data_IF_901069760062
#
_entry.id   IF_901069760062
#
_cell.length_a   1.000
_cell.length_b   1.000
_cell.length_c   1.000
_cell.angle_alpha   90.00
_cell.angle_beta   90.00
_cell.angle_gamma   90.00
#
_symmetry.space_group_name_H-M   'P 1'
#
loop_
_entity.id
_entity.type
_entity.pdbx_description
1 polymer ?
#
# COMPACT_ATOMS: atom_id res chain seq x y z
N UNK A 1 31.04 18.25 -5.87
CA UNK A 1 30.13 17.78 -7.21
C UNK A 1 29.99 15.97 -6.68
N UNK A 2 28.87 15.00 -6.20
CA UNK A 2 28.66 14.13 -5.70
C UNK A 2 28.13 13.55 -7.07
N UNK A 3 28.91 12.61 -7.54
CA UNK A 3 28.41 11.92 -8.86
C UNK A 3 27.32 10.84 -8.53
N UNK A 4 25.95 11.12 -9.05
CA UNK A 4 24.99 9.84 -8.89
C UNK A 4 25.51 8.86 -9.88
N UNK A 5 25.26 7.86 -9.13
CA UNK A 5 25.48 6.57 -9.54
C UNK A 5 24.25 5.78 -10.48
N UNK A 6 24.17 5.77 -11.57
CA UNK A 6 22.97 5.15 -12.56
C UNK A 6 23.62 3.43 -12.65
N UNK A 7 22.59 3.04 -12.11
CA UNK A 7 23.51 1.43 -11.85
C UNK A 7 22.33 0.67 -13.54
N UNK A 8 22.79 0.40 -14.15
CA UNK A 8 22.15 -0.27 -15.50
C UNK A 8 21.74 -1.88 -15.44
N UNK A 9 20.90 -2.08 -15.86
CA UNK A 9 20.22 -3.54 -15.70
C UNK A 9 21.50 -4.38 -16.03
N UNK A 10 22.87 -4.30 -15.92
CA UNK A 10 24.20 -5.99 -16.56
C UNK A 10 24.39 -5.73 -14.86
N UNK A 11 24.62 -4.78 -14.07
CA UNK A 11 25.09 -5.10 -12.79
C UNK A 11 24.47 -5.76 -11.51
N UNK A 12 23.08 -5.79 -12.07
CA UNK A 12 22.32 -6.60 -10.70
C UNK A 12 22.38 -8.18 -11.29
N UNK A 13 22.55 -8.08 -12.45
CA UNK A 13 22.67 -9.76 -13.01
C UNK A 13 23.57 -10.17 -12.20
N UNK A 14 25.38 -9.73 -12.53
CA UNK A 14 26.36 -10.56 -12.49
C UNK A 14 26.69 -10.25 -10.70
N UNK A 15 25.93 -9.86 -9.89
CA UNK A 15 26.27 -10.13 -8.21
C UNK A 15 25.28 -11.69 -8.01
N UNK A 16 24.66 -12.01 -8.98
CA UNK A 16 23.45 -13.12 -8.11
C UNK A 16 24.41 -14.62 -9.16
N UNK A 17 25.50 -14.58 -9.97
CA UNK A 17 25.83 -15.87 -10.32
C UNK A 17 27.01 -16.32 -10.29
N UNK A 18 27.35 -16.44 -9.19
CA UNK A 18 28.37 -17.15 -7.86
C UNK A 18 27.60 -18.19 -6.98
N UNK A 19 27.35 -19.70 -7.57
CA UNK A 19 27.07 -20.86 -6.73
C UNK A 19 27.31 -21.63 -8.18
N UNK A 20 27.69 -22.64 -8.20
CA UNK A 20 27.93 -24.06 -8.83
C UNK A 20 28.92 -24.27 -9.77
N UNK A 21 30.35 -24.56 -9.30
CA UNK A 21 31.45 -25.23 -10.22
C UNK A 21 31.90 -25.84 -9.18
N UNK A 22 31.47 -27.31 -8.79
CA UNK A 22 32.70 -27.92 -8.19
C UNK A 22 33.23 -29.18 -9.35
N UNK A 23 34.68 -28.97 -8.55
CA UNK A 23 36.20 -30.34 -8.85
C UNK A 23 36.75 -30.28 -7.95
N UNK A 24 36.44 -31.80 -7.26
CA UNK A 24 37.81 -32.25 -6.25
C UNK A 24 39.11 -32.44 -7.09
N UNK A 25 40.24 -32.33 -6.41
CA UNK A 25 41.58 -32.65 -6.04
C UNK A 25 42.02 -32.54 -5.19
N UNK A 26 42.87 -33.64 -4.34
CA UNK A 26 43.53 -33.73 -3.29
C UNK A 26 44.39 -32.94 -2.79
N UNK A 27 44.54 -32.86 -1.17
CA UNK A 27 45.14 -32.39 -0.59
C UNK A 27 47.09 -32.04 -0.51
N UNK A 28 47.33 -31.06 0.03
CA UNK A 28 48.72 -30.91 0.79
C UNK A 28 48.69 -29.62 1.63
N UNK A 29 49.36 -29.85 2.72
CA UNK A 29 49.34 -28.83 4.06
C UNK A 29 50.44 -28.11 3.63
N UNK A 30 49.98 -26.48 3.94
CA UNK A 30 51.06 -26.01 4.86
C UNK A 30 50.49 -24.41 5.08
N UNK A 31 50.73 -23.98 6.39
CA UNK A 31 49.97 -23.38 7.46
C UNK A 31 49.97 -21.49 6.96
N UNK A 32 48.86 -21.28 7.33
CA UNK A 32 48.61 -19.96 7.31
C UNK A 32 47.30 -19.64 8.63
N UNK A 33 47.43 -19.34 9.82
CA UNK A 33 46.33 -18.52 10.86
C UNK A 33 46.43 -17.77 9.76
N UNK A 34 44.91 -17.20 9.05
CA UNK A 34 44.13 -16.30 8.61
C UNK A 34 43.22 -15.92 9.53
N UNK A 35 43.73 -14.80 10.59
CA UNK A 35 42.30 -14.52 11.32
C UNK A 35 41.04 -13.75 10.30
N UNK A 36 39.99 -14.46 10.30
CA UNK A 36 38.67 -14.41 9.70
C UNK A 36 38.40 -12.72 10.24
N UNK A 37 39.11 -12.18 9.66
CA UNK A 37 38.18 -10.42 9.53
C UNK A 37 36.97 -10.41 8.85
N UNK A 38 35.79 -10.62 9.58
CA UNK A 38 34.59 -10.11 8.99
C UNK A 38 34.75 -9.52 7.63
N UNK A 39 34.77 -9.57 6.57
CA UNK A 39 34.26 -8.74 4.94
C UNK A 39 33.84 -7.37 5.68
N UNK A 40 33.98 -6.50 5.57
CA UNK A 40 32.78 -5.13 6.13
C UNK A 40 32.54 -5.01 4.90
N UNK A 41 31.10 -5.00 4.94
CA UNK A 41 30.42 -4.53 3.36
C UNK A 41 30.54 -4.05 2.42
N UNK A 42 31.53 -4.16 1.31
CA UNK A 42 31.92 -3.31 -0.08
C UNK A 42 30.47 -2.47 -0.38
N UNK A 43 30.62 -0.91 -0.65
CA UNK A 43 29.52 -0.27 -1.24
C UNK A 43 28.58 -0.96 -2.22
N UNK A 44 28.56 -2.01 -3.28
CA UNK A 44 28.48 -2.46 -4.06
C UNK A 44 27.69 -3.83 -3.80
N UNK A 45 26.99 -3.99 -2.97
CA UNK A 45 26.28 -5.24 -3.04
C UNK A 45 24.64 -4.86 -2.36
N UNK A 46 23.68 -4.92 -3.60
CA UNK A 46 22.18 -4.63 -3.28
C UNK A 46 21.72 -5.27 -1.71
N UNK A 47 20.79 -4.07 -1.49
CA UNK A 47 20.59 -4.47 -0.58
C UNK A 47 19.61 -5.62 -0.10
N UNK A 48 19.44 -6.43 1.01
CA UNK A 48 18.84 -7.02 1.46
C UNK A 48 17.72 -6.97 2.72
N UNK A 49 16.60 -7.99 2.62
CA UNK A 49 15.71 -7.92 4.10
C UNK A 49 16.82 -8.16 5.35
N UNK A 50 16.67 -7.33 6.22
CA UNK A 50 17.18 -7.78 7.33
C UNK A 50 16.25 -7.84 8.73
N UNK A 51 14.78 -8.36 8.45
CA UNK A 51 13.99 -8.56 9.82
C UNK A 51 12.96 -9.16 9.08
N UNK A 52 12.54 -10.41 9.70
CA UNK A 52 11.70 -11.19 9.71
C UNK A 52 10.54 -11.07 10.61
N UNK A 53 9.30 -11.60 10.87
CA UNK A 53 8.26 -12.13 11.66
C UNK A 53 7.31 -12.57 11.96
N UNK A 54 7.52 -13.55 12.93
CA UNK A 54 6.03 -14.76 12.64
C UNK A 54 4.55 -13.94 11.92
N UNK A 55 3.68 -14.47 11.28
CA UNK A 55 2.48 -13.50 10.73
C UNK A 55 1.59 -14.16 11.65
N UNK A 56 1.09 -13.26 13.06
CA UNK A 56 0.28 -14.06 13.45
C UNK A 56 0.23 -15.11 13.77
N UNK A 57 -1.07 -15.95 13.93
CA UNK A 57 -1.04 -17.22 13.98
C UNK A 57 -0.44 -18.25 12.88
N UNK A 58 -0.55 -17.60 11.89
CA UNK A 58 -0.11 -18.91 10.84
C UNK A 58 1.04 -19.33 10.66
N UNK A 59 2.23 -19.45 11.41
CA UNK A 59 3.64 -19.81 12.08
C UNK A 59 4.21 -19.23 11.16
N UNK A 60 4.40 -18.39 9.87
CA UNK A 60 4.90 -18.28 9.14
C UNK A 60 5.88 -17.21 9.07
N UNK A 61 7.20 -16.95 9.15
CA UNK A 61 7.66 -15.70 9.25
C UNK A 61 8.11 -15.14 7.78
N UNK A 62 7.27 -13.72 8.00
CA UNK A 62 7.04 -12.81 7.05
C UNK A 62 8.16 -11.57 6.96
N UNK A 63 8.47 -11.35 6.03
CA UNK A 63 9.90 -9.95 5.71
C UNK A 63 8.51 -9.19 5.51
N UNK A 64 9.67 -7.86 6.54
CA UNK A 64 9.31 -6.48 6.84
C UNK A 64 8.44 -6.01 6.02
N UNK A 65 9.07 -6.16 4.98
CA UNK A 65 8.44 -5.59 3.93
C UNK A 65 7.85 -6.32 2.97
N UNK A 66 6.87 -6.32 2.36
CA UNK A 66 5.96 -7.28 1.24
C UNK A 66 5.90 -6.51 -0.49
N UNK A 67 5.63 -7.14 -0.93
CA UNK A 67 5.11 -6.56 -2.64
C UNK A 67 3.62 -6.52 -2.66
N UNK A 68 3.28 -5.17 -3.58
CA UNK A 68 1.95 -5.20 -3.71
C UNK A 68 1.75 -4.55 -4.68
N UNK A 69 0.65 -4.52 -5.47
CA UNK A 69 0.71 -3.95 -7.11
C UNK A 69 1.88 -4.79 -8.05
N UNK A 70 1.94 -5.69 -8.23
CA UNK A 70 3.06 -6.03 -9.12
C UNK A 70 3.13 -5.85 -10.72
N UNK A 71 4.05 -5.11 -11.37
CA UNK A 71 3.75 -4.55 -12.67
C UNK A 71 4.10 -4.95 -13.71
N UNK A 72 6.00 -5.27 -12.89
CA UNK A 72 6.84 -5.76 -13.51
C UNK A 72 7.77 -6.73 -13.15
N UNK A 73 7.82 -7.31 -14.48
CA UNK A 73 8.78 -8.78 -13.73
C UNK A 73 10.17 -8.72 -13.23
N UNK A 74 11.32 -8.18 -13.42
CA UNK A 74 12.62 -7.34 -12.66
C UNK A 74 12.86 -7.27 -11.80
N UNK A 75 11.70 -5.95 -11.94
CA UNK A 75 11.91 -5.83 -9.93
C UNK A 75 11.43 -6.51 -9.13
N UNK A 76 9.94 -7.21 -9.62
CA UNK A 76 9.53 -7.98 -8.72
C UNK A 76 10.80 -9.26 -7.91
N UNK A 77 11.05 -9.74 -9.36
CA UNK A 77 11.90 -10.93 -9.17
C UNK A 77 13.67 -10.42 -8.26
N UNK A 78 13.92 -9.00 -8.76
CA UNK A 78 14.67 -8.52 -7.67
C UNK A 78 14.73 -8.26 -6.21
N UNK A 79 13.65 -8.02 -5.87
CA UNK A 79 12.78 -8.11 -4.82
C UNK A 79 12.42 -9.78 -4.18
N UNK A 80 11.96 -10.00 -4.54
CA UNK A 80 12.12 -11.65 -3.94
C UNK A 80 13.74 -12.47 -4.00
N UNK A 81 14.78 -12.35 -4.76
CA UNK A 81 16.55 -12.44 -4.71
C UNK A 81 16.70 -11.62 -3.46
N UNK A 82 16.14 -10.35 -3.49
CA UNK A 82 16.42 -10.01 -1.68
C UNK A 82 15.78 -10.27 -0.50
N UNK A 83 15.19 -11.13 -0.57
CA UNK A 83 14.31 -11.74 0.67
C UNK A 83 13.31 -11.31 0.92
N UNK A 84 12.70 -10.69 0.10
CA UNK A 84 11.43 -10.33 0.19
C UNK A 84 10.47 -11.65 0.10
N UNK A 85 9.29 -11.99 0.77
CA UNK A 85 8.92 -13.30 0.86
C UNK A 85 7.48 -13.12 1.30
N UNK A 86 6.72 -12.00 1.57
CA UNK A 86 5.31 -12.03 1.02
C UNK A 86 4.64 -10.91 -0.11
N UNK A 87 3.88 -12.22 -0.85
CA UNK A 87 3.58 -11.39 -1.98
C UNK A 87 1.71 -11.11 -1.79
N UNK A 88 1.57 -9.84 -2.46
CA UNK A 88 0.52 -9.38 -2.04
C UNK A 88 -0.39 -9.15 -3.63
N UNK A 89 -1.21 -9.88 -3.94
CA UNK A 89 -1.91 -9.63 -5.40
C UNK A 89 -3.73 -9.72 -5.42
N UNK A 90 -4.59 -10.22 -6.50
CA UNK A 90 -5.97 -10.06 -6.18
C UNK A 90 -6.36 -10.38 -7.85
N UNK A 91 -7.76 -11.27 -7.99
CA UNK A 91 -8.19 -11.31 -9.27
C UNK A 91 -8.58 -10.48 -10.02
N UNK A 92 -8.69 -9.11 -9.18
CA UNK A 92 -9.14 -7.76 -9.79
C UNK A 92 -7.57 -7.09 -10.53
N UNK A 93 -6.45 -7.74 -10.37
CA UNK A 93 -5.27 -6.90 -11.05
C UNK A 93 -4.90 -7.50 -12.30
N UNK A 94 -5.08 -6.86 -13.54
CA UNK A 94 -4.60 -7.45 -14.90
C UNK A 94 -3.44 -7.59 -15.01
N UNK A 95 -3.54 -8.96 -15.23
CA UNK A 95 -2.16 -9.94 -15.45
C UNK A 95 -1.27 -10.52 -14.26
N UNK A 96 -1.09 -9.85 -13.32
CA UNK A 96 -0.63 -9.93 -12.31
C UNK A 96 -0.14 -11.15 -11.76
N UNK A 97 -1.18 -12.20 -11.32
CA UNK A 97 -1.40 -13.65 -11.26
C UNK A 97 -0.70 -14.47 -12.06
N UNK A 98 -0.57 -13.62 -13.67
CA UNK A 98 0.14 -14.89 -14.98
C UNK A 98 1.99 -13.73 -14.81
N UNK A 99 1.97 -12.82 -14.26
CA UNK A 99 3.28 -11.90 -14.36
C UNK A 99 4.29 -12.56 -12.72
N UNK A 100 3.56 -13.43 -11.40
CA UNK A 100 3.81 -13.37 -10.78
C UNK A 100 3.87 -15.21 -10.82
N UNK A 101 3.40 -15.60 -11.50
CA UNK A 101 3.64 -17.36 -11.67
C UNK A 101 5.25 -17.92 -12.51
N UNK A 102 4.78 -16.66 -13.43
CA UNK A 102 6.34 -16.66 -14.32
C UNK A 102 7.49 -16.53 -13.46
N UNK A 103 7.71 -15.30 -12.16
CA UNK A 103 8.80 -15.18 -11.62
C UNK A 103 9.01 -16.34 -10.83
N UNK A 104 7.94 -17.01 -10.10
CA UNK A 104 8.12 -17.90 -9.28
C UNK A 104 8.46 -18.95 -9.89
N UNK A 105 8.13 -19.51 -11.06
CA UNK A 105 8.62 -20.72 -11.48
C UNK A 105 10.15 -21.06 -11.27
N UNK A 106 10.19 -22.15 -10.64
CA UNK A 106 11.40 -22.87 -10.77
C UNK A 106 12.30 -22.29 -9.20
N UNK A 107 11.33 -21.30 -8.34
CA UNK A 107 11.70 -21.13 -6.97
C UNK A 107 10.98 -22.19 -6.32
N UNK A 108 11.54 -22.24 -5.15
CA UNK A 108 11.09 -23.13 -4.28
C UNK A 108 9.25 -22.30 -3.37
N UNK A 109 8.50 -22.98 -3.99
CA UNK A 109 6.98 -22.20 -3.42
C UNK A 109 6.74 -21.84 -2.13
N UNK A 110 7.75 -23.04 -1.04
CA UNK A 110 7.60 -22.95 0.15
C UNK A 110 8.25 -21.84 0.77
N UNK A 111 9.01 -21.03 0.03
CA UNK A 111 9.93 -20.06 0.65
C UNK A 111 8.81 -18.53 0.61
N UNK A 112 7.82 -18.55 0.10
CA UNK A 112 7.01 -17.68 -0.08
C UNK A 112 5.63 -17.23 0.39
N UNK A 113 4.83 -16.57 1.07
CA UNK A 113 4.14 -16.28 1.31
C UNK A 113 2.72 -15.59 0.40
N UNK A 114 2.54 -16.09 -0.02
CA UNK A 114 1.48 -15.69 -2.01
C UNK A 114 -0.41 -15.55 -1.10
N UNK A 115 -0.79 -14.19 -1.74
CA UNK A 115 -2.02 -13.62 -1.15
C UNK A 115 -2.54 -13.37 -2.37
N UNK A 116 -3.67 -13.87 -2.08
CA UNK A 116 -4.91 -13.39 -3.23
C UNK A 116 -6.02 -12.76 -2.92
N UNK A 117 -6.73 -12.14 -3.43
CA UNK A 117 -8.34 -11.83 -2.98
C UNK A 117 -9.31 -11.78 -3.64
N UNK A 118 -10.69 -12.12 -3.56
CA UNK A 118 -11.83 -12.14 -4.30
C UNK A 118 -12.74 -11.11 -3.73
N UNK A 119 -13.18 -10.58 -4.50
CA UNK A 119 -14.80 -9.71 -4.38
C UNK A 119 -15.59 -10.30 -3.82
N UNK A 120 -16.30 -9.96 -3.02
CA UNK A 120 -17.51 -9.80 -2.68
C UNK A 120 -18.93 -9.67 -3.71
N UNK A 121 -18.60 -9.60 -4.53
CA UNK A 121 -19.56 -9.39 -6.11
C UNK A 121 -19.54 -10.18 -7.26
N UNK A 122 -20.05 -10.41 -7.78
CA UNK A 122 -20.81 -11.14 -8.95
C UNK A 122 -20.80 -12.52 -8.66
N UNK A 123 -20.42 -13.49 -9.27
CA UNK A 123 -20.96 -15.12 -8.44
C UNK A 123 -20.49 -15.18 -7.07
N UNK A 124 -21.51 -14.62 -6.22
CA UNK A 124 -21.18 -15.30 -4.60
C UNK A 124 -21.54 -16.48 -3.89
N UNK A 125 -21.67 -17.33 -4.56
CA UNK A 125 -22.09 -18.41 -4.73
C UNK A 125 -20.80 -18.92 -4.14
N UNK A 126 -20.84 -20.87 -3.63
CA UNK A 126 -20.15 -21.37 -3.23
C UNK A 126 -18.76 -21.76 -4.53
N UNK A 127 -19.94 -22.33 -5.66
CA UNK A 127 -19.23 -22.79 -7.13
C UNK A 127 -18.70 -21.62 -7.80
N UNK A 128 -19.41 -20.17 -7.67
CA UNK A 128 -18.31 -18.99 -7.79
C UNK A 128 -17.13 -18.86 -7.76
N UNK A 129 -17.05 -18.99 -6.35
CA UNK A 129 -15.54 -18.51 -5.16
C UNK A 129 -14.93 -20.00 -5.97
N UNK A 130 -15.15 -20.80 -6.17
CA UNK A 130 -14.29 -21.91 -6.09
C UNK A 130 -13.58 -21.73 -7.78
N UNK A 131 -14.78 -21.83 -8.37
CA UNK A 131 -14.18 -21.42 -10.13
C UNK A 131 -13.40 -20.14 -10.36
N UNK A 132 -13.53 -18.98 -9.75
CA UNK A 132 -12.66 -17.79 -9.36
C UNK A 132 -11.18 -18.56 -8.57
N UNK A 133 -11.46 -18.84 -7.69
CA UNK A 133 -9.89 -19.17 -7.20
C UNK A 133 -9.17 -20.12 -7.61
N UNK A 134 -9.99 -21.29 -8.47
CA UNK A 134 -9.19 -22.23 -9.16
C UNK A 134 -8.45 -21.46 -10.52
N UNK A 135 -9.36 -20.65 -11.19
CA UNK A 135 -8.60 -19.62 -12.10
C UNK A 135 -7.49 -19.29 -11.88
N UNK A 136 -7.46 -18.50 -10.12
CA UNK A 136 -6.56 -17.75 -10.06
C UNK A 136 -5.06 -18.96 -10.04
N UNK A 137 -5.24 -19.70 -9.50
CA UNK A 137 -4.78 -20.98 -9.31
C UNK A 137 -4.00 -21.47 -10.53
N UNK A 138 -4.44 -21.58 -11.94
CA UNK A 138 -4.15 -21.83 -12.77
C UNK A 138 -3.24 -20.94 -13.80
N UNK A 139 -4.09 -19.49 -13.11
CA UNK A 139 -2.95 -18.16 -14.02
C UNK A 139 -1.72 -17.98 -13.37
N UNK A 140 -1.32 -18.67 -12.00
CA UNK A 140 0.12 -18.55 -11.33
C UNK A 140 0.42 -19.35 -11.32
N UNK A 141 0.29 -20.69 -12.31
CA UNK A 141 1.07 -21.64 -12.47
C UNK A 141 1.38 -22.62 -10.41
N UNK A 142 0.13 -22.94 -9.89
CA UNK A 142 0.78 -23.15 -8.63
C UNK A 142 -0.73 -23.76 -7.92
N UNK A 143 0.05 -24.96 -6.96
CA UNK A 143 -1.28 -25.56 -6.41
C UNK A 143 -1.85 -25.27 -5.78
N UNK A 144 -1.22 -24.08 -4.46
CA UNK A 144 -2.17 -23.38 -3.54
C UNK A 144 -1.68 -21.88 -3.18
N UNK A 145 -2.57 -21.47 -2.85
CA UNK A 145 -2.26 -20.02 -1.80
C UNK A 145 -2.07 -20.24 -0.43
N UNK A 146 -1.14 -19.51 0.09
CA UNK A 146 -0.61 -19.59 2.05
C UNK A 146 -2.09 -18.47 2.00
N UNK A 147 -2.52 -17.11 1.66
CA UNK A 147 -4.36 -16.56 2.17
C UNK A 147 -4.74 -16.16 0.75
N UNK A 148 -6.57 -16.57 1.47
CA UNK A 148 -7.02 -16.01 0.23
C UNK A 148 -7.90 -14.99 1.28
N UNK A 149 -7.86 -13.80 0.51
CA UNK A 149 -8.49 -12.47 1.35
C UNK A 149 -9.58 -12.35 0.64
N UNK A 150 -11.11 -12.35 1.49
CA UNK A 150 -12.21 -11.26 1.23
C UNK A 150 -11.79 -10.03 0.99
N UNK A 151 -12.19 -9.34 0.04
CA UNK A 151 -11.61 -8.10 -0.64
C UNK A 151 -12.25 -7.11 -0.26
N UNK A 152 -12.13 -6.03 0.59
CA UNK A 152 -13.46 -4.93 0.93
C UNK A 152 -14.53 -5.20 0.91
N UNK A 153 -14.69 -6.20 2.02
CA UNK A 153 -16.01 -6.37 2.74
C UNK A 153 -16.72 -5.11 3.60
N UNK A 154 -17.48 -4.08 2.80
CA UNK A 154 -17.95 -2.63 3.02
C UNK A 154 -18.61 -2.86 4.54
N UNK A 155 -19.96 -3.72 4.81
CA UNK A 155 -20.46 -4.52 5.92
C UNK A 155 -20.28 -5.30 6.34
N UNK A 156 -20.38 -5.49 7.70
CA UNK A 156 -19.79 -6.63 8.93
C UNK A 156 -21.00 -8.43 8.21
N UNK A 157 -21.72 -7.58 7.84
CA UNK A 157 -22.73 -9.04 7.12
C UNK A 157 -21.92 -9.03 5.73
N UNK A 158 -21.10 -8.57 4.93
CA UNK A 158 -20.37 -9.19 4.09
C UNK A 158 -18.96 -10.19 4.66
N UNK A 159 -18.96 -9.68 5.52
CA UNK A 159 -17.91 -11.14 6.39
C UNK A 159 -18.82 -12.16 6.72
N UNK A 160 -19.62 -12.62 6.76
CA UNK A 160 -20.76 -13.45 6.90
C UNK A 160 -20.99 -14.46 5.19
N UNK A 161 -20.35 -14.25 4.27
CA UNK A 161 -20.91 -14.56 2.81
C UNK A 161 -20.90 -16.02 3.19
N UNK A 162 -21.97 -16.93 3.34
CA UNK A 162 -21.99 -17.96 2.95
C UNK A 162 -21.16 -18.68 2.08
N UNK A 163 -21.19 -18.33 1.24
CA UNK A 163 -20.69 -18.80 -0.48
C UNK A 163 -18.87 -18.50 -0.36
N UNK A 164 -18.34 -17.41 0.27
CA UNK A 164 -17.07 -17.51 0.36
C UNK A 164 -16.60 -18.13 1.66
N UNK A 165 -17.08 -18.52 2.66
CA UNK A 165 -17.02 -19.33 4.15
C UNK A 165 -16.62 -20.80 3.35
N UNK A 166 -18.01 -21.39 2.73
CA UNK A 166 -18.23 -22.59 1.93
C UNK A 166 -17.28 -22.68 1.28
N UNK A 167 -16.37 -21.64 -0.01
CA UNK A 167 -15.29 -22.18 -0.61
C UNK A 167 -14.33 -22.15 -0.10
N UNK A 168 -13.55 -21.10 1.12
CA UNK A 168 -12.75 -21.42 1.49
C UNK A 168 -12.56 -22.46 2.73
N UNK A 169 -13.49 -23.57 3.03
CA UNK A 169 -13.19 -24.77 3.50
C UNK A 169 -13.08 -25.90 2.52
N UNK A 170 -13.52 -25.91 1.36
CA UNK A 170 -13.49 -26.74 0.90
C UNK A 170 -12.13 -26.67 0.10
N UNK A 171 -11.87 -25.72 -0.73
CA UNK A 171 -9.89 -25.44 -0.83
C UNK A 171 -9.10 -25.60 0.13
N UNK A 172 -9.60 -25.47 1.53
CA UNK A 172 -8.67 -25.55 2.71
C UNK A 172 -8.66 -27.45 2.91
N UNK A 173 -9.73 -28.26 2.59
CA UNK A 173 -9.80 -29.62 2.60
C UNK A 173 -8.89 -30.31 1.45
N UNK A 174 -8.71 -29.25 0.47
CA UNK A 174 -8.52 -29.84 -0.88
C UNK A 174 -6.97 -29.67 -0.53
N UNK A 175 -5.81 -28.64 0.10
CA UNK A 175 -4.77 -28.17 0.69
C UNK A 175 -4.37 -27.19 -0.33
N UNK A 176 -5.83 -26.41 -1.01
CA UNK A 176 -5.26 -24.91 -1.90
C UNK A 176 -5.43 -23.69 -1.47
N UNK A 177 -5.74 -23.92 0.01
CA UNK A 177 -5.94 -22.71 0.65
C UNK A 177 -5.56 -22.50 2.24
N UNK A 178 -4.89 -22.34 2.68
CA UNK A 178 -3.83 -22.26 4.20
C UNK A 178 -5.12 -21.58 5.09
N UNK A 179 -4.42 -20.21 4.59
CA UNK A 179 -5.50 -19.02 5.50
C UNK A 179 -6.37 -18.23 4.93
N UNK A 180 -7.23 -17.94 6.06
CA UNK A 180 -8.11 -16.77 5.00
C UNK A 180 -7.88 -15.57 5.81
N UNK A 181 -8.22 -14.64 4.77
CA UNK A 181 -8.13 -13.17 5.62
C UNK A 181 -9.24 -11.96 5.07
N UNK A 182 -8.92 -10.84 5.30
CA UNK A 182 -9.68 -9.77 4.99
C UNK A 182 -8.79 -8.62 4.49
N UNK A 183 -8.74 -7.89 3.17
CA UNK A 183 -8.37 -6.64 3.02
C UNK A 183 -9.47 -5.65 3.08
N UNK A 184 -8.99 -4.27 3.60
CA UNK A 184 -10.15 -3.69 3.79
C UNK A 184 -9.23 -1.82 3.46
N UNK A 185 -9.50 -1.38 2.74
CA UNK A 185 -9.50 -0.11 1.71
C UNK A 185 -9.76 1.21 2.73
N UNK A 186 -10.83 0.93 3.46
CA UNK A 186 -12.22 1.95 3.51
C UNK A 186 -13.74 1.53 2.90
N UNK A 187 -14.63 2.67 2.81
CA UNK A 187 -15.58 2.31 2.66
C UNK A 187 -16.06 3.21 1.28
N UNK A 188 -16.62 2.61 0.44
CA UNK A 188 -16.96 3.19 -1.01
C UNK A 188 -18.39 3.88 -0.69
N UNK A 189 -18.44 5.32 -0.55
CA UNK A 189 -19.60 5.99 0.23
C UNK A 189 -20.87 5.55 -1.41
N UNK A 190 -20.96 5.57 -2.49
CA UNK A 190 -21.72 5.33 -3.38
C UNK A 190 -22.68 3.79 -2.88
N UNK A 191 -21.70 3.44 -2.48
CA UNK A 191 -22.50 1.94 -1.96
C UNK A 191 -23.32 2.05 -0.84
N UNK A 192 -23.62 3.06 -0.73
CA UNK A 192 -24.13 3.47 1.12
C UNK A 192 -23.80 2.88 2.33
N UNK A 193 -22.63 2.99 2.97
CA UNK A 193 -22.01 2.02 3.75
C UNK A 193 -22.04 2.87 5.01
N UNK A 194 -22.38 2.36 5.84
CA UNK A 194 -23.02 2.47 6.79
C UNK A 194 -22.34 2.24 8.16
N UNK A 195 -20.96 1.63 7.72
CA UNK A 195 -19.97 1.14 8.76
C UNK A 195 -18.74 1.80 8.27
N UNK A 196 -17.94 1.92 9.07
CA UNK A 196 -16.47 2.59 8.91
C UNK A 196 -15.47 1.11 9.17
N UNK A 197 -14.10 1.34 8.48
CA UNK A 197 -13.72 0.26 8.62
C UNK A 197 -12.48 -0.31 9.92
N UNK A 198 -13.29 0.17 10.81
CA UNK A 198 -12.53 0.02 12.04
C UNK A 198 -13.49 -1.27 13.01
N UNK A 199 -14.37 -0.65 12.82
CA UNK A 199 -16.12 -1.61 13.30
C UNK A 199 -16.01 -2.54 12.48
N UNK A 200 -15.90 -2.42 10.75
CA UNK A 200 -15.82 -4.35 10.14
C UNK A 200 -14.42 -4.95 10.43
N UNK A 201 -13.63 -4.69 10.65
CA UNK A 201 -12.24 -5.10 10.93
C UNK A 201 -12.52 -6.07 12.28
N UNK A 202 -12.78 -5.12 13.55
CA UNK A 202 -13.33 -5.56 14.54
C UNK A 202 -14.31 -6.39 14.64
N UNK A 203 -15.03 -6.19 14.20
CA UNK A 203 -15.88 -7.50 13.81
C UNK A 203 -15.17 -8.88 13.25
N UNK A 204 -14.14 -8.63 12.05
CA UNK A 204 -13.81 -9.71 11.85
C UNK A 204 -12.83 -10.15 12.03
N UNK A 205 -12.30 -9.59 13.51
CA UNK A 205 -11.20 -10.14 14.39
C UNK A 205 -12.29 -10.63 15.53
N UNK A 206 -13.34 -10.32 16.12
CA UNK A 206 -14.09 -11.66 17.10
C UNK A 206 -14.82 -12.70 15.66
N UNK A 207 -14.97 -12.67 14.81
CA UNK A 207 -15.75 -13.43 14.15
C UNK A 207 -14.74 -14.75 14.03
N UNK A 208 -13.50 -14.62 14.48
CA UNK A 208 -12.19 -15.51 14.37
C UNK A 208 -12.08 -16.70 13.28
N UNK A 209 -12.86 -16.31 11.79
CA UNK A 209 -12.39 -16.86 10.75
C UNK A 209 -11.46 -16.66 10.28
N UNK A 210 -10.36 -14.85 10.13
CA UNK A 210 -10.07 -14.29 9.79
C UNK A 210 -8.48 -14.75 10.14
N UNK A 211 -7.39 -14.78 9.45
CA UNK A 211 -6.02 -15.06 10.09
C UNK A 211 -5.24 -13.67 10.05
N UNK A 212 -5.43 -13.18 8.57
CA UNK A 212 -4.14 -12.03 8.10
C UNK A 212 -5.00 -11.20 7.81
N UNK A 213 -5.34 -9.91 7.98
CA UNK A 213 -5.55 -8.48 7.58
C UNK A 213 -4.28 -8.18 7.06
N UNK A 214 -5.37 -6.86 5.38
CA UNK A 214 -4.28 -5.94 4.78
C UNK A 214 -5.08 -4.72 4.95
N UNK A 215 -4.93 -3.66 5.26
CA UNK A 215 -5.32 -2.46 5.90
C UNK A 215 -4.71 -1.34 5.71
N UNK A 216 -5.90 -0.18 5.31
CA UNK A 216 -5.14 0.88 5.59
C UNK A 216 -4.62 1.51 6.11
N UNK A 217 -2.76 1.91 6.78
CA UNK A 217 -2.52 2.69 7.88
C UNK A 217 -1.19 3.32 7.75
N UNK A 218 -1.29 5.05 8.53
CA UNK A 218 0.09 5.71 8.72
C UNK A 218 0.28 6.51 9.66
N UNK A 219 1.11 7.09 10.10
CA UNK A 219 1.00 8.32 10.99
C UNK A 219 0.07 9.27 11.13
N UNK A 220 -0.74 9.60 10.18
CA UNK A 220 -1.56 10.73 9.82
C UNK A 220 -3.09 9.88 10.34
N UNK A 221 -2.90 8.47 10.76
CA UNK A 221 -4.05 7.48 11.06
C UNK A 221 -5.15 7.66 10.33
N UNK A 222 -5.48 6.73 9.36
CA UNK A 222 -6.42 6.30 8.43
C UNK A 222 -8.10 6.44 9.15
N UNK A 223 -8.11 5.77 9.87
CA UNK A 223 -9.63 4.76 10.96
C UNK A 223 -9.55 4.00 11.65
N UNK A 224 -8.98 4.66 13.13
CA UNK A 224 -8.71 4.63 14.39
C UNK A 224 -8.16 2.72 14.65
N UNK A 225 -6.85 2.67 13.72
CA UNK A 225 -6.68 1.19 13.26
C UNK A 225 -5.22 1.10 14.26
N UNK A 226 -5.74 1.96 15.33
CA UNK A 226 -4.44 1.08 16.73
C UNK A 226 -5.86 0.20 17.32
N UNK A 227 -6.89 0.62 17.29
CA UNK A 227 -7.79 -0.03 18.05
C UNK A 227 -7.60 -1.70 17.20
N UNK A 228 -7.99 -1.39 16.21
CA UNK A 228 -7.91 -2.93 15.27
C UNK A 228 -6.59 -3.59 15.13
N UNK A 229 -5.27 -2.96 15.18
CA UNK A 229 -4.22 -3.76 15.79
C UNK A 229 -4.20 -4.09 16.81
N UNK A 230 -4.71 -3.44 18.28
CA UNK A 230 -4.68 -3.98 19.23
C UNK A 230 -6.26 -5.68 19.55
N UNK A 231 -6.80 -5.35 19.30
CA UNK A 231 -7.77 -6.33 19.19
C UNK A 231 -7.16 -7.41 18.30
N UNK A 232 -6.49 -7.24 17.17
CA UNK A 232 -5.65 -8.35 16.00
C UNK A 232 -4.65 -8.52 17.53
N UNK A 233 -3.74 -7.93 17.67
CA UNK A 233 -2.91 -8.47 18.41
C UNK A 233 -3.25 -9.75 19.45
N UNK A 234 -4.74 -9.37 20.40
CA UNK A 234 -4.50 -10.20 21.58
C UNK A 234 -5.12 -11.87 20.94
N UNK A 235 -6.22 -11.25 19.71
CA UNK A 235 -6.52 -12.81 18.45
C UNK A 235 -5.32 -13.33 17.83
N UNK A 236 -4.22 -12.47 17.93
CA UNK A 236 -2.79 -13.20 17.19
C UNK A 236 -3.09 -13.56 15.54
N UNK A 237 -3.56 -12.47 15.42
CA UNK A 237 -4.19 -11.63 13.42
C UNK A 237 -3.16 -11.23 13.19
N UNK A 238 -2.33 -12.33 12.22
CA UNK A 238 -1.38 -10.93 11.24
C UNK A 238 -1.68 -9.90 10.78
N UNK A 239 -1.13 -8.55 11.18
CA UNK A 239 -1.19 -7.47 10.49
C UNK A 239 -0.38 -7.36 9.59
N UNK A 240 -1.02 -6.72 7.95
CA UNK A 240 -0.03 -6.43 7.12
C UNK A 240 -0.53 -5.00 6.68
N UNK A 241 -0.10 -4.09 6.00
CA UNK A 241 -0.11 -2.66 5.72
C UNK A 241 -0.19 -2.18 4.15
N UNK A 242 -0.81 -1.60 4.16
CA UNK A 242 -0.88 -0.66 2.37
C UNK A 242 -1.03 1.03 2.78
N UNK A 243 -0.57 1.79 1.90
CA UNK A 243 -1.03 3.65 2.08
C UNK A 243 -0.18 4.29 2.68
N UNK A 244 1.10 2.89 3.44
CA UNK A 244 1.88 3.70 4.93
C UNK A 244 3.28 5.26 4.17
N UNK A 245 3.17 5.52 3.26
CA UNK A 245 3.47 6.79 2.76
C UNK A 245 2.49 8.40 2.42
N UNK A 246 1.74 8.84 3.22
CA UNK A 246 0.52 9.69 3.31
C UNK A 246 1.73 10.95 2.86
N UNK A 247 2.56 11.01 1.84
CA UNK A 247 3.28 12.27 1.54
C UNK A 247 3.34 12.07 -0.31
N UNK A 248 2.69 13.62 -0.30
CA UNK A 248 2.79 13.71 -1.93
C UNK A 248 2.01 14.38 -2.20
N UNK A 249 0.78 14.98 -1.62
CA UNK A 249 -0.39 15.15 -2.10
C UNK A 249 0.16 16.77 -1.73
N UNK A 250 0.53 17.23 -0.93
CA UNK A 250 1.61 18.79 -0.92
C UNK A 250 2.43 19.47 -2.09
N UNK A 251 2.65 18.38 -2.24
CA UNK A 251 4.01 18.72 -2.91
C UNK A 251 3.18 18.81 -5.06
N UNK A 252 2.39 17.93 -5.06
CA UNK A 252 1.95 17.89 -6.14
C UNK A 252 0.97 18.73 -6.57
N UNK A 253 0.15 19.63 -4.90
CA UNK A 253 -0.57 20.81 -5.33
C UNK A 253 -0.16 21.93 -5.25
N UNK A 254 1.32 22.01 -4.97
CA UNK A 254 2.10 23.07 -5.16
C UNK A 254 2.80 23.17 -6.32
N UNK A 255 3.34 22.08 -6.91
CA UNK A 255 3.72 22.29 -8.10
C UNK A 255 2.49 22.50 -9.11
N UNK A 256 1.32 22.40 -9.38
CA UNK A 256 0.04 22.38 -9.76
C UNK A 256 -0.34 24.05 -9.58
N UNK A 257 -0.49 24.47 -8.55
CA UNK A 257 -0.30 25.51 -8.46
C UNK A 257 0.51 26.74 -9.00
N UNK A 258 1.37 26.73 -8.88
CA UNK A 258 2.78 26.81 -9.85
C UNK A 258 2.91 26.92 -11.12
N UNK A 259 2.43 25.83 -11.81
CA UNK A 259 2.12 25.79 -13.16
C UNK A 259 1.25 26.55 -13.43
N UNK A 260 0.06 26.62 -12.99
CA UNK A 260 -0.97 27.35 -13.39
C UNK A 260 -0.88 29.01 -13.46
N UNK A 261 -0.26 29.31 -12.10
CA UNK A 261 0.01 30.55 -12.23
C UNK A 261 1.16 30.97 -13.80
N UNK A 262 1.86 29.84 -14.14
CA UNK A 262 2.98 30.62 -14.60
C UNK A 262 2.49 30.05 -16.06
N UNK A 263 1.19 29.35 -16.66
CA UNK A 263 0.68 29.56 -17.90
C UNK A 263 -0.32 30.32 -17.91
N UNK A 264 -0.20 31.09 -16.96
CA UNK A 264 -1.33 32.67 -17.03
C UNK A 264 -2.89 32.13 -17.13
N UNK A 265 -3.28 30.57 -17.16
CA UNK A 265 -4.26 30.17 -17.49
C UNK A 265 -5.50 30.50 -15.81
N UNK A 266 -6.94 31.19 -16.78
CA UNK A 266 -7.57 31.70 -15.72
C UNK A 266 -8.08 30.17 -14.91
N UNK A 267 -7.53 30.49 -13.45
CA UNK A 267 -8.31 29.36 -12.22
C UNK A 267 -9.69 29.65 -12.72
N UNK A 268 -10.73 28.73 -13.35
CA UNK A 268 -11.83 28.64 -12.88
C UNK A 268 -12.32 29.03 -11.81
N UNK A 269 -13.10 30.09 -11.45
CA UNK A 269 -14.44 30.99 -10.31
C UNK A 269 -14.15 29.82 -9.51
N UNK A 270 -14.61 28.67 -9.98
CA UNK A 270 -15.21 27.37 -8.86
C UNK A 270 -13.90 26.86 -8.22
N UNK A 271 -12.72 26.68 -9.08
CA UNK A 271 -11.39 26.21 -8.53
C UNK A 271 -11.11 27.36 -7.67
N UNK A 272 -11.26 28.72 -7.78
CA UNK A 272 -10.61 29.99 -7.15
C UNK A 272 -10.92 30.24 -5.54
N UNK A 273 -11.77 30.27 -4.87
CA UNK A 273 -12.31 30.12 -3.98
C UNK A 273 -11.72 28.73 -3.07
N UNK A 274 -12.03 27.50 -3.68
CA UNK A 274 -11.35 26.60 -2.99
C UNK A 274 -10.04 26.60 -3.19
N UNK A 275 -9.15 27.06 -4.08
CA UNK A 275 -7.92 27.40 -4.42
C UNK A 275 -7.55 28.27 -3.31
N UNK A 276 -7.76 29.59 -2.61
CA UNK A 276 -7.31 30.36 -1.74
C UNK A 276 -7.10 29.86 -0.44
N UNK A 277 -8.72 28.88 -0.10
CA UNK A 277 -8.69 28.14 1.30
C UNK A 277 -7.65 27.00 1.12
N UNK A 278 -7.20 26.78 0.11
CA UNK A 278 -6.22 25.48 0.33
C UNK A 278 -4.63 26.20 0.07
N UNK A 279 -4.70 27.55 -0.41
CA UNK A 279 -3.11 28.19 -0.62
C UNK A 279 -3.05 28.95 0.94
N UNK A 280 -3.83 29.37 1.20
CA UNK A 280 -3.29 29.63 3.02
C UNK A 280 -3.05 28.72 3.45
N UNK A 281 -3.72 27.55 3.69
CA UNK A 281 -2.84 26.10 4.10
C UNK A 281 -1.35 25.50 3.73
N UNK A 282 -1.39 25.69 2.14
CA UNK A 282 0.47 25.19 1.59
C UNK A 282 1.43 26.40 1.96
N UNK A 283 0.78 27.26 1.96
CA UNK A 283 1.37 28.42 2.51
C UNK A 283 1.68 28.59 3.71
N UNK A 284 1.19 28.30 4.77
CA UNK A 284 1.45 27.78 6.31
C UNK A 284 2.50 26.89 6.28
N UNK A 285 2.28 25.61 5.81
CA UNK A 285 2.92 24.28 5.30
C UNK A 285 4.00 24.51 5.20
N UNK A 286 4.14 25.59 3.63
CA UNK A 286 5.67 26.15 3.33
C UNK A 286 6.25 26.90 4.20
N UNK A 287 5.92 27.97 4.93
CA UNK A 287 6.39 28.74 5.85
C UNK A 287 7.57 27.90 7.00
N UNK A 288 6.24 26.46 7.34
CA UNK A 288 6.72 25.47 8.48
C UNK A 288 7.77 24.70 7.96
N UNK A 289 7.23 24.13 6.48
CA UNK A 289 8.83 23.50 5.79
C UNK A 289 9.92 24.24 5.67
N UNK A 290 9.70 25.20 5.37
CA UNK A 290 11.29 26.50 5.28
C UNK A 290 11.52 26.48 6.30
N UNK A 291 10.52 26.45 7.90
CA UNK A 291 11.11 26.36 9.13
C UNK A 291 12.36 25.50 9.60
N UNK A 292 11.76 24.27 9.34
CA UNK A 292 12.03 23.18 9.88
C UNK A 292 12.44 22.51 8.79
N UNK A 293 13.08 22.80 8.16
CA UNK A 293 14.42 22.53 6.78
C UNK A 293 13.26 20.60 6.14
N UNK A 294 12.12 20.86 5.68
CA UNK A 294 11.37 19.33 5.47
C UNK A 294 10.92 19.82 3.99
N UNK A 295 12.00 20.06 3.56
CA UNK A 295 12.35 20.27 2.04
C UNK A 295 12.83 18.78 0.96
N UNK A 296 12.79 17.54 1.35
CA UNK A 296 12.93 15.81 1.16
C UNK A 296 11.63 15.45 1.42
N UNK A 297 10.67 15.40 0.08
CA UNK A 297 9.86 14.10 0.34
C UNK A 297 10.27 13.10 0.65
N UNK A 298 11.45 12.47 0.03
CA UNK A 298 11.94 11.15 0.45
C UNK A 298 12.18 10.96 1.39
N UNK A 299 12.48 11.46 2.50
CA UNK A 299 13.22 11.56 4.04
C UNK A 299 12.06 11.14 4.52
N UNK A 300 10.76 11.91 4.22
CA UNK A 300 9.07 12.14 5.21
C UNK A 300 9.13 10.61 4.91
N UNK A 301 8.82 10.41 3.18
CA UNK A 301 8.45 9.26 2.77
C UNK A 301 9.36 7.73 3.86
N UNK A 302 10.51 7.86 4.04
CA UNK A 302 11.04 7.15 4.64
C UNK A 302 10.71 7.21 6.22
N UNK A 303 10.65 8.25 6.72
CA UNK A 303 9.94 8.25 7.66
C UNK A 303 9.17 7.57 8.17
N UNK A 304 8.19 7.70 7.23
CA UNK A 304 6.32 7.20 7.43
C UNK A 304 6.87 6.10 7.31
N UNK A 305 7.33 4.89 6.54
CA UNK A 305 7.79 3.21 6.43
C UNK A 305 8.42 2.88 7.42
N UNK A 306 9.04 4.11 7.98
CA UNK A 306 10.07 3.23 9.83
C UNK A 306 8.85 3.54 10.56
N UNK A 307 7.85 4.70 10.40
CA UNK A 307 6.75 4.52 11.42
C UNK A 307 6.20 3.20 11.61
N UNK A 308 5.56 2.89 10.38
CA UNK A 308 4.78 1.87 10.36
C UNK A 308 5.30 0.51 11.02
N UNK A 309 7.05 0.26 10.16
CA UNK A 309 7.86 -1.11 10.62
C UNK A 309 8.68 -1.08 12.23
N UNK A 310 7.73 0.15 12.81
CA UNK A 310 8.35 0.41 14.20
C UNK A 310 7.34 -0.12 15.32
N UNK A 311 5.91 -0.40 14.78
CA UNK A 311 5.23 -0.90 15.42
C UNK A 311 5.33 -2.30 15.72
N UNK A 312 5.48 -3.14 16.66
CA UNK A 312 6.15 -4.67 16.70
C UNK A 312 4.59 -5.57 16.46
N UNK A 313 3.25 -5.30 16.68
CA UNK A 313 2.31 -5.12 16.20
C UNK A 313 1.78 -5.52 14.82
N UNK A 314 2.92 -5.32 13.96
CA UNK A 314 2.49 -5.24 12.49
C UNK A 314 3.69 -5.57 11.53
N UNK A 315 3.16 -6.71 11.06
CA UNK A 315 3.72 -7.77 10.25
C UNK A 315 4.75 -7.61 9.33
N UNK A 316 4.38 -7.05 8.16
CA UNK A 316 4.75 -6.78 7.13
C UNK A 316 4.41 -5.28 6.77
N UNK A 317 5.27 -4.48 5.69
CA UNK A 317 4.06 -3.22 4.71
C UNK A 317 4.58 -3.63 2.97
N UNK A 318 3.52 -3.52 2.33
CA UNK A 318 3.26 -3.60 1.13
C UNK A 318 3.53 -2.31 0.32
N UNK A 319 4.52 -2.62 -0.29
CA UNK A 319 5.52 -1.86 -1.12
C UNK A 319 5.59 -1.98 -2.22
N UNK A 320 4.95 -1.40 -3.00
CA UNK A 320 4.84 -0.92 -4.59
C UNK A 320 6.24 -0.25 -5.52
N UNK A 321 7.10 -0.89 -5.79
CA UNK A 321 8.04 -0.78 -6.56
C UNK A 321 7.93 -0.93 -8.21
N UNK A 322 8.49 0.16 -8.92
CA UNK A 322 8.11 0.15 -10.46
C UNK A 322 9.84 0.23 -10.80
N UNK A 323 11.03 0.52 -10.23
CA UNK A 323 12.17 0.57 -10.79
C UNK A 323 12.86 0.06 -9.56
N UNK A 324 14.32 -0.59 -10.39
CA UNK A 324 15.31 -1.06 -9.22
C UNK A 324 15.46 -0.03 -8.36
N UNK A 325 15.76 1.34 -8.32
CA UNK A 325 16.27 2.56 -7.32
C UNK A 325 14.82 2.56 -6.19
N UNK A 326 13.15 2.64 -6.84
CA UNK A 326 12.67 2.20 -5.26
C UNK A 326 13.10 0.88 -4.93
N UNK A 327 13.17 -0.09 -5.86
CA UNK A 327 13.41 -1.32 -4.38
C UNK A 327 14.34 -1.27 -3.83
N UNK A 328 15.63 -0.95 -4.06
CA UNK A 328 16.36 -0.21 -3.13
C UNK A 328 16.21 0.41 -2.08
N UNK A 329 15.36 1.73 -2.47
CA UNK A 329 14.99 2.35 -1.50
C UNK A 329 14.23 2.08 -0.38
N UNK A 330 13.45 0.56 -0.67
CA UNK A 330 12.35 0.03 0.13
C UNK A 330 13.20 -0.72 1.16
N UNK A 331 14.03 -1.69 0.08
CA UNK A 331 14.66 -2.79 0.81
C UNK A 331 15.87 -1.97 2.29
N UNK A 332 16.52 -0.69 1.70
CA UNK A 332 17.60 -0.23 2.32
C UNK A 332 16.45 0.21 4.20
N UNK A 333 15.45 0.01 4.06
CA UNK A 333 14.43 0.45 5.07
C UNK A 333 13.97 -1.09 5.81
N UNK A 334 14.65 -2.22 5.31
CA UNK A 334 14.26 -3.35 6.37
C UNK A 334 14.83 -3.35 7.67
N UNK A 335 14.40 -3.63 8.51
CA UNK A 335 15.36 -3.90 9.80
C UNK A 335 15.39 -2.42 10.77
N UNK A 336 14.43 -1.05 9.96
CA UNK A 336 15.30 0.26 10.24
C UNK A 336 13.82 0.79 11.29
N UNK A 337 14.67 1.26 11.91
CA UNK A 337 13.43 1.36 13.22
C UNK A 337 13.16 3.07 13.13
N UNK A 338 11.85 3.67 13.65
CA UNK A 338 11.49 5.12 13.50
C UNK A 338 12.80 5.79 14.80
N UNK A 339 13.35 6.62 13.83
CA UNK A 339 14.75 8.07 15.36
C UNK A 339 13.63 8.70 15.82
N UNK A 340 14.49 9.31 17.04
CA UNK A 340 13.66 10.49 17.25
C UNK A 340 13.28 12.17 16.48
N UNK A 341 14.81 11.52 15.26
CA UNK A 341 14.64 12.98 14.09
C UNK A 341 13.05 12.65 13.85
N UNK A 342 13.23 11.68 13.31
CA UNK A 342 12.10 11.00 12.14
C UNK A 342 10.78 11.27 13.20
N UNK A 343 10.70 10.60 14.40
CA UNK A 343 9.33 11.15 14.83
C UNK A 343 8.81 12.51 14.91
N UNK A 344 9.83 13.23 15.69
CA UNK A 344 9.46 14.96 15.39
C UNK A 344 9.38 15.17 13.66
N UNK A 345 9.88 14.83 13.00
CA UNK A 345 10.02 15.42 11.85
C UNK A 345 8.51 14.58 11.10
N UNK A 346 7.69 14.01 11.22
CA UNK A 346 6.18 13.26 11.12
C UNK A 346 5.47 14.51 12.04
N UNK A 347 5.50 14.58 13.07
CA UNK A 347 4.68 15.35 13.89
C UNK A 347 4.38 16.70 13.45
N UNK A 348 5.71 16.72 12.89
CA UNK A 348 5.47 18.84 12.19
C UNK A 348 5.38 18.43 11.00
N UNK A 349 5.04 17.66 10.06
CA UNK A 349 4.75 17.28 9.01
C UNK A 349 3.35 16.86 9.03
N UNK A 350 2.32 16.26 10.06
CA UNK A 350 1.38 16.22 10.39
C UNK A 350 0.73 17.37 10.71
N UNK A 351 1.59 18.43 11.74
CA UNK A 351 0.94 19.59 12.13
C UNK A 351 0.66 20.50 10.75
N UNK A 352 1.66 20.71 9.93
CA UNK A 352 1.58 21.21 8.57
C UNK A 352 1.10 21.30 7.94
N UNK A 353 1.22 19.71 6.89
CA UNK A 353 0.38 19.38 6.01
C UNK A 353 -0.27 18.22 6.23
N UNK A 354 -0.89 17.84 7.77
CA UNK A 354 -1.83 16.78 7.88
C UNK A 354 -3.35 17.30 7.10
N UNK A 355 -3.71 18.76 7.15
CA UNK A 355 -4.36 18.71 6.53
C UNK A 355 -4.92 19.07 5.11
N UNK A 356 -3.57 18.64 4.43
CA UNK A 356 -3.86 18.28 3.06
C UNK A 356 -3.70 17.09 2.39
N UNK A 357 -4.34 15.99 3.59
CA UNK A 357 -4.40 14.46 3.11
C UNK A 357 -5.54 14.09 3.60
N UNK A 358 -6.29 13.79 2.74
CA UNK A 358 -7.79 12.87 2.90
C UNK A 358 -7.35 11.88 3.26
N UNK A 359 -7.75 11.46 5.13
CA UNK A 359 -7.55 9.95 4.93
C UNK A 359 -8.54 9.20 4.59
N UNK A 360 -7.83 8.55 3.19
CA UNK A 360 -9.14 7.81 2.30
C UNK A 360 -9.12 5.99 2.72
N UNK A 361 -10.11 6.29 3.68
CA UNK A 361 -10.72 5.38 5.08
C UNK A 361 -11.45 5.70 5.19
N UNK A 362 -11.79 7.28 5.73
CA UNK A 362 -12.71 7.54 6.72
C UNK A 362 -14.05 7.95 6.41
N UNK A 363 -14.03 8.09 5.68
CA UNK A 363 -15.53 8.70 4.81
C UNK A 363 -16.59 9.56 5.88
N UNK A 364 -16.26 9.96 7.22
CA UNK A 364 -17.07 10.27 8.20
C UNK A 364 -17.00 11.89 7.69
N UNK A 365 -17.13 12.81 6.93
CA UNK A 365 -17.72 13.85 6.24
C UNK A 365 -19.00 13.54 5.11
N UNK A 366 -18.72 12.66 4.63
CA UNK A 366 -19.72 11.83 3.72
C UNK A 366 -21.37 12.09 3.51
N UNK A 367 -21.76 11.79 5.44
CA UNK A 367 -23.30 11.75 5.32
C UNK A 367 -23.33 13.52 4.81
N UNK A 368 -22.81 14.45 5.51
CA UNK A 368 -22.87 15.71 5.44
C UNK A 368 -22.84 16.24 3.63
N UNK A 369 -22.90 15.70 2.80
CA UNK A 369 -22.73 15.98 1.57
C UNK A 369 -24.35 16.02 1.11
N UNK A 370 -25.14 16.98 0.10
CA UNK A 370 -26.30 17.11 -0.28
C UNK A 370 -26.15 16.95 -1.98
N UNK A 371 -24.85 15.98 -2.35
CA UNK A 371 -25.02 16.27 -3.63
C UNK A 371 -24.19 14.74 -3.58
N UNK A 372 -24.27 13.66 -2.51
CA UNK A 372 -24.14 12.10 -2.72
C UNK A 372 -22.85 12.00 -3.03
N UNK A 373 -22.06 13.14 -3.60
CA UNK A 373 -20.38 12.91 -3.83
C UNK A 373 -19.44 11.62 -2.95
N UNK A 374 -19.26 10.80 -3.96
CA UNK A 374 -18.19 9.80 -3.06
C UNK A 374 -16.58 10.33 -2.99
N UNK A 375 -16.61 11.16 -1.63
CA UNK A 375 -15.22 11.62 -1.43
C UNK A 375 -14.37 11.14 -1.14
N UNK A 376 -14.39 9.77 -0.18
CA UNK A 376 -13.34 9.08 0.15
C UNK A 376 -13.00 8.44 -0.85
N UNK A 377 -13.58 7.79 -1.76
CA UNK A 377 -13.59 7.22 -3.15
C UNK A 377 -12.69 7.95 -3.93
N UNK A 378 -13.10 9.08 -4.03
CA UNK A 378 -12.89 10.34 -5.56
C UNK A 378 -11.32 10.30 -4.81
N UNK A 379 -10.62 10.83 -3.67
CA UNK A 379 -9.90 10.78 -3.17
C UNK A 379 -8.56 9.90 -2.90
N UNK A 380 -9.21 8.79 -2.25
CA UNK A 380 -8.63 7.49 -2.99
C UNK A 380 -7.93 7.05 -4.71
N UNK A 381 -8.64 7.72 -5.43
CA UNK A 381 -7.60 7.37 -6.78
C UNK A 381 -7.29 8.49 -7.33
N UNK A 382 -7.56 9.48 -6.76
CA UNK A 382 -6.33 10.70 -6.53
C UNK A 382 -5.15 10.45 -5.84
N UNK A 383 -5.06 9.72 -4.77
CA UNK A 383 -4.32 8.90 -4.09
C UNK A 383 -3.47 7.78 -4.92
N UNK A 384 -4.12 7.10 -5.99
CA UNK A 384 -3.36 6.48 -6.30
C UNK A 384 -2.85 7.71 -7.91
N UNK A 385 -3.36 8.26 -8.52
CA UNK A 385 -2.87 9.22 -9.25
C UNK A 385 -1.45 10.00 -8.80
N UNK A 386 -1.52 10.30 -7.81
CA UNK A 386 -0.92 11.94 -7.60
C UNK A 386 0.36 11.35 -6.55
N UNK A 387 0.45 9.89 -6.10
CA UNK A 387 1.07 9.26 -4.92
C UNK A 387 1.91 8.17 -5.23
N UNK A 388 1.03 7.14 -5.96
CA UNK A 388 1.52 5.82 -6.62
C UNK A 388 1.86 6.36 -8.13
N UNK A 389 1.30 6.84 -8.73
CA UNK A 389 2.23 6.92 -10.19
C UNK A 389 0.62 6.20 -11.11
N UNK A 390 0.00 5.51 -10.77
CA UNK A 390 -1.38 4.67 -11.05
C UNK A 390 -2.67 5.31 -12.02
N UNK A 391 -1.62 6.32 -12.53
CA UNK A 391 -2.54 7.59 -13.65
C UNK A 391 -3.60 6.99 -14.23
N UNK A 392 -3.33 6.34 -15.01
CA UNK A 392 -4.15 5.66 -15.73
C UNK A 392 -5.39 4.56 -15.30
N UNK A 393 -4.68 3.97 -14.39
CA UNK A 393 -5.84 3.21 -13.45
C UNK A 393 -6.52 4.00 -12.68
N UNK A 394 -6.29 5.10 -11.86
CA UNK A 394 -6.94 6.03 -11.24
C UNK A 394 -7.86 6.62 -12.03
N UNK A 395 -7.78 7.04 -13.40
CA UNK A 395 -8.45 7.81 -14.28
C UNK A 395 -9.98 6.72 -14.54
N UNK A 396 -9.33 5.51 -14.98
CA UNK A 396 -10.45 4.43 -15.01
C UNK A 396 -11.60 4.23 -14.41
N UNK A 397 -10.67 4.29 -13.12
CA UNK A 397 -11.60 3.66 -11.59
C UNK A 397 -12.77 5.06 -11.55
N UNK A 398 -12.09 6.37 -11.52
CA UNK A 398 -12.78 7.50 -11.67
C UNK A 398 -13.74 7.75 -12.18
N UNK A 399 -13.97 7.42 -13.58
CA UNK A 399 -14.52 7.57 -14.79
C UNK A 399 -16.02 6.35 -14.48
N UNK A 400 -15.79 5.59 -13.88
CA UNK A 400 -16.70 4.27 -13.55
C UNK A 400 -17.38 4.11 -12.09
N UNK A 401 -17.06 5.51 -11.38
CA UNK A 401 -18.12 6.13 -10.54
C UNK A 401 -19.62 6.24 -10.73
N UNK A 402 -20.65 5.43 -9.88
CA UNK A 402 -21.88 5.78 -10.71
C UNK A 402 -22.67 7.09 -9.92
N UNK A 403 -23.32 8.20 -10.56
CA UNK A 403 -24.19 8.82 -10.40
C UNK A 403 -22.93 10.12 -9.75
N UNK A 404 -23.35 10.92 -8.81
CA UNK A 404 -22.05 11.93 -8.52
C UNK A 404 -20.97 12.02 -8.35
N UNK A 405 -20.29 12.92 -9.27
CA UNK A 405 -19.19 13.04 -9.34
C UNK A 405 -18.42 14.78 -8.44
N UNK A 406 -17.52 14.89 -8.81
CA UNK A 406 -16.65 15.88 -8.01
C UNK A 406 -16.50 17.23 -9.06
N UNK A 407 -17.16 16.89 -10.26
CA UNK A 407 -18.05 17.88 -10.97
C UNK A 407 -19.01 19.17 -9.78
N UNK A 408 -19.57 18.54 -9.02
CA UNK A 408 -20.89 19.02 -8.54
C UNK A 408 -20.28 19.75 -6.89
N UNK A 409 -18.93 19.23 -6.96
CA UNK A 409 -19.02 20.43 -5.57
C UNK A 409 -18.28 21.88 -5.84
N UNK A 410 -18.43 22.07 -7.14
CA UNK A 410 -17.97 24.05 -7.53
C UNK A 410 -19.29 24.79 -7.21
N UNK A 411 -20.22 24.64 -7.43
CA UNK A 411 -21.22 25.36 -6.44
C UNK A 411 -21.80 25.23 -5.18
N UNK A 412 -21.33 24.31 -4.78
CA UNK A 412 -21.36 23.42 -3.18
C UNK A 412 -21.34 24.27 -1.92
N UNK A 413 -22.09 24.63 -1.22
CA UNK A 413 -21.08 25.54 0.19
C UNK A 413 -20.39 24.75 1.20
N UNK A 414 -19.54 23.38 0.71
CA UNK A 414 -18.65 22.66 1.51
C UNK A 414 -18.99 22.39 2.57
N UNK A 415 -19.88 21.57 2.76
CA UNK A 415 -20.56 21.06 4.23
C UNK A 415 -19.33 20.02 4.67
N UNK A 416 -19.11 19.02 3.81
CA UNK A 416 -17.96 17.88 3.98
C UNK A 416 -16.85 18.90 4.93
N UNK A 417 -16.68 19.97 4.33
CA UNK A 417 -15.13 20.54 5.15
C UNK A 417 -15.49 20.73 6.46
N UNK A 418 -16.16 20.96 6.75
CA UNK A 418 -17.31 21.56 8.03
C UNK A 418 -17.48 20.81 9.14
N UNK A 419 -18.03 19.30 8.62
CA UNK A 419 -17.90 17.95 8.70
C UNK A 419 -16.38 17.47 9.19
N UNK A 420 -15.29 17.88 8.54
CA UNK A 420 -14.23 17.00 8.89
C UNK A 420 -13.29 17.43 9.91
N UNK A 421 -13.42 16.60 10.77
CA UNK A 421 -12.49 16.80 12.12
C UNK A 421 -11.17 17.01 11.70
N UNK A 422 -10.85 17.12 10.91
CA UNK A 422 -9.38 17.06 10.65
C UNK A 422 -9.39 18.30 9.89
N UNK A 423 -9.86 19.12 9.33
CA UNK A 423 -10.00 20.69 8.51
C UNK A 423 -8.98 20.90 7.51
N UNK A 424 -9.81 19.04 6.35
CA UNK A 424 -9.35 18.91 5.27
C UNK A 424 -10.06 19.84 4.52
N UNK A 425 -9.43 20.70 3.44
CA UNK A 425 -10.12 21.68 2.37
C UNK A 425 -11.09 20.82 1.47
N UNK A 426 -11.57 19.60 1.61
CA UNK A 426 -12.13 18.71 0.93
C UNK A 426 -12.79 19.19 -0.37
N UNK A 427 -13.30 20.11 -0.41
CA UNK A 427 -14.11 20.63 -1.69
C UNK A 427 -13.28 21.29 -2.77
N UNK A 428 -12.41 22.02 -2.67
CA UNK A 428 -11.19 22.01 -4.06
C UNK A 428 -10.23 21.09 -3.93
N UNK A 429 -9.86 20.11 -2.97
CA UNK A 429 -9.50 18.72 -3.32
C UNK A 429 -9.86 17.74 -3.93
N UNK A 430 -11.73 17.85 -4.33
CA UNK A 430 -12.44 16.97 -5.64
C UNK A 430 -12.80 17.91 -6.49
N UNK A 431 -12.28 18.98 -6.13
CA UNK A 431 -12.42 19.69 -7.39
C UNK A 431 -10.85 19.51 -8.44
N UNK A 432 -10.26 19.35 -7.82
CA UNK A 432 -8.52 19.45 -8.48
C UNK A 432 -8.28 17.49 -8.90
N UNK A 433 -8.98 16.78 -7.67
CA UNK A 433 -9.58 15.11 -8.32
C UNK A 433 -10.29 15.42 -9.28
N UNK A 434 -11.03 16.01 -10.03
CA UNK A 434 -11.11 16.13 -11.06
C UNK A 434 -10.61 16.86 -12.33
N UNK A 435 -10.19 17.66 -12.14
CA UNK A 435 -9.16 18.22 -13.20
C UNK A 435 -8.35 17.43 -13.64
N UNK A 436 -7.90 16.13 -12.66
CA UNK A 436 -6.58 15.61 -12.83
C UNK A 436 -7.25 13.98 -13.40
N UNK A 437 -8.38 13.73 -12.49
CA UNK A 437 -9.12 12.43 -12.86
C UNK A 437 -9.98 12.00 -14.03
N UNK A 438 -10.45 13.35 -15.00
CA UNK A 438 -10.70 13.57 -16.21
C UNK A 438 -9.90 12.75 -17.47
N UNK A 439 -10.57 11.84 -18.20
CA UNK A 439 -10.02 11.25 -19.28
C UNK A 439 -9.91 12.86 -20.47
N UNK A 440 -8.95 13.42 -20.82
CA UNK A 440 -9.02 14.60 -21.36
C UNK A 440 -9.46 13.45 -23.09
#
# INVERSE_FOLDING_TARGET
MRKKIEIGRRNFIKSAAIGLAGAAVPARAAGARSSAQAAQPTENTPPKIKEYRVLGRTGFEVSDLATGHIQDFGVFSAMLDAGVNYIDTGESYPGAHKLIGRVLKGRDRKKFFLTSKMQPEGDITREGFLKRARKCLEELETDYFDCMMLHMPERVEVLKSEGFHAAMQELRVEGRVRFVGVSHHGSFWFRDPEESMDRVLLAAVEDGRFDVFLMAYNFLQMDRGERVIQAAKEKKVGITLMKTKPVGTYFLLKSRIEQLEKDGQEVDPLYREGLARYKDKVDRAEEFVKKYNLQNPEEIKEAALRFALSNPDIHTVCCSAKTYAEAEQFLRQSGSKLSEKDAATLARYGEACGALYCRHACGLCEPECPRGVPVNTIMRYHHYFAAQGREKEAMLKYARIPGARAELCGSCPGLCEKACPYGVPIQGMLLLAHDQLMLA
#
